data_IF_053359113682
#
_entry.id   IF_053359113682
#
_cell.length_a   1.000
_cell.length_b   1.000
_cell.length_c   1.000
_cell.angle_alpha   90.00
_cell.angle_beta   90.00
_cell.angle_gamma   90.00
#
_symmetry.space_group_name_H-M   'P 1'
#
loop_
_entity.id
_entity.type
_entity.pdbx_description
1 polymer ?
#
# COMPACT_ATOMS: atom_id res chain seq x y z
N UNK A 1 -20.03 2.39 30.80
CA UNK A 1 -20.19 3.46 29.49
C UNK A 1 -19.18 2.85 28.81
N UNK A 2 -18.14 3.43 29.06
CA UNK A 2 -16.84 3.75 28.36
C UNK A 2 -16.32 1.63 28.11
N UNK A 3 -16.92 1.34 28.72
CA UNK A 3 -16.14 -0.36 28.55
C UNK A 3 -16.89 -0.99 27.38
N UNK A 4 -18.10 -0.88 27.51
CA UNK A 4 -19.27 -1.47 26.36
C UNK A 4 -18.36 -0.96 24.58
N UNK A 5 -18.68 0.62 24.54
CA UNK A 5 -17.89 1.32 23.42
C UNK A 5 -17.11 0.52 22.79
N UNK A 6 -15.87 0.34 23.96
CA UNK A 6 -14.41 0.00 23.51
C UNK A 6 -14.43 -1.73 22.80
N UNK A 7 -15.61 -2.30 23.70
CA UNK A 7 -16.31 -4.06 23.04
C UNK A 7 -16.40 -3.89 21.78
N UNK A 8 -17.67 -2.73 21.27
CA UNK A 8 -18.37 -2.91 20.18
C UNK A 8 -17.39 -2.39 18.87
N UNK A 9 -16.95 -1.63 19.29
CA UNK A 9 -15.81 -1.17 18.39
C UNK A 9 -14.43 -2.79 18.25
N UNK A 10 -14.19 -2.94 18.84
CA UNK A 10 -13.12 -4.16 18.57
C UNK A 10 -14.03 -5.10 17.91
N UNK A 11 -15.24 -5.22 17.86
CA UNK A 11 -16.34 -6.05 17.40
C UNK A 11 -16.65 -5.83 16.07
N UNK A 12 -16.83 -4.84 15.78
CA UNK A 12 -16.81 -4.12 14.86
C UNK A 12 -15.07 -4.01 13.50
N UNK A 13 -14.07 -3.96 14.21
CA UNK A 13 -12.51 -4.31 13.42
C UNK A 13 -12.36 -5.51 13.26
N UNK A 14 -13.11 -6.54 14.21
CA UNK A 14 -12.33 -8.27 13.85
C UNK A 14 -13.42 -8.50 12.46
N UNK A 15 -15.14 -8.05 12.55
CA UNK A 15 -15.99 -8.08 11.47
C UNK A 15 -15.14 -7.70 10.30
N UNK A 16 -14.98 -6.52 10.37
CA UNK A 16 -14.24 -5.85 9.56
C UNK A 16 -13.09 -6.84 8.45
N UNK A 17 -12.05 -7.63 9.49
CA UNK A 17 -11.10 -7.98 8.56
C UNK A 17 -11.20 -9.46 8.40
N UNK A 18 -12.52 -9.95 9.01
CA UNK A 18 -12.91 -11.42 8.42
C UNK A 18 -13.85 -11.11 6.58
N UNK A 19 -14.49 -9.70 6.43
CA UNK A 19 -14.70 -9.81 5.01
C UNK A 19 -13.95 -9.43 4.34
N UNK A 20 -12.60 -9.04 4.85
CA UNK A 20 -11.23 -9.05 4.19
C UNK A 20 -10.57 -9.94 3.98
N UNK A 21 -10.72 -11.27 4.13
CA UNK A 21 -10.08 -12.61 4.38
C UNK A 21 -10.82 -13.14 2.96
N UNK A 22 -11.75 -12.90 2.30
CA UNK A 22 -12.80 -13.82 1.07
C UNK A 22 -11.93 -12.85 0.13
N UNK A 23 -11.14 -12.43 -0.37
CA UNK A 23 -10.71 -11.58 -1.32
C UNK A 23 -8.77 -11.64 -0.94
N UNK A 24 -8.58 -12.85 -0.47
CA UNK A 24 -6.66 -13.04 -0.06
C UNK A 24 -6.20 -12.58 -1.05
N UNK A 25 -5.22 -11.77 -0.76
CA UNK A 25 -3.91 -11.61 -2.12
C UNK A 25 -2.92 -11.60 -1.62
N UNK A 26 -2.32 -12.66 -0.74
CA UNK A 26 -0.69 -12.73 -0.18
C UNK A 26 0.07 -11.66 -1.04
N UNK A 27 0.23 -12.15 -2.17
CA UNK A 27 1.60 -11.76 -3.23
C UNK A 27 1.28 -10.02 -3.11
N UNK A 28 -0.21 -9.85 -3.37
CA UNK A 28 -0.27 -8.30 -3.21
C UNK A 28 -0.04 -7.71 -2.08
N UNK A 29 -0.51 -7.98 -0.85
CA UNK A 29 -0.12 -7.67 0.19
C UNK A 29 1.42 -7.69 0.57
N UNK A 30 1.93 -8.28 0.36
CA UNK A 30 3.95 -8.40 0.25
C UNK A 30 4.42 -7.66 -0.70
N UNK A 31 3.80 -7.22 -1.78
CA UNK A 31 4.41 -6.51 -2.83
C UNK A 31 4.74 -4.89 -2.14
N UNK A 32 3.14 -4.40 -1.20
CA UNK A 32 2.57 -3.14 -0.51
C UNK A 32 3.59 -3.42 0.41
N UNK A 33 3.82 -4.09 1.29
CA UNK A 33 4.77 -4.19 2.32
C UNK A 33 6.00 -3.59 2.22
N UNK A 34 6.75 -4.32 1.27
CA UNK A 34 7.61 -4.13 0.77
C UNK A 34 8.03 -3.22 0.15
N UNK A 35 7.24 -2.57 -0.87
CA UNK A 35 7.51 -0.65 -1.10
C UNK A 35 7.42 -0.45 -0.58
N UNK A 36 6.24 -0.13 1.14
CA UNK A 36 6.29 0.71 1.98
C UNK A 36 7.63 0.51 3.35
N UNK A 37 8.08 -0.37 2.79
CA UNK A 37 9.48 -0.79 3.86
C UNK A 37 10.24 0.09 2.84
N UNK A 38 10.52 -0.05 1.87
CA UNK A 38 11.55 0.63 0.89
C UNK A 38 11.34 2.22 0.74
N UNK A 39 10.09 2.92 0.96
CA UNK A 39 9.86 4.16 0.96
C UNK A 39 10.37 4.42 2.43
N UNK A 40 10.07 4.03 3.50
CA UNK A 40 10.64 4.30 4.65
C UNK A 40 12.06 4.35 4.47
N UNK A 41 12.42 3.21 4.28
CA UNK A 41 14.22 3.06 4.17
C UNK A 41 15.01 4.45 3.31
N UNK A 42 14.23 4.58 2.64
CA UNK A 42 14.69 5.83 1.34
C UNK A 42 14.58 6.87 2.19
N UNK A 43 13.84 7.14 3.21
CA UNK A 43 13.38 8.25 4.10
C UNK A 43 14.58 8.44 5.12
N UNK A 44 14.62 7.69 5.71
CA UNK A 44 15.40 7.12 6.80
C UNK A 44 17.15 7.26 6.29
N UNK A 45 17.63 7.10 4.91
CA UNK A 45 18.65 7.41 4.52
C UNK A 45 18.58 8.57 3.68
N UNK A 46 18.15 9.30 3.79
CA UNK A 46 17.81 10.75 2.91
C UNK A 46 18.20 10.41 1.71
N UNK A 47 17.85 8.91 1.31
CA UNK A 47 17.08 8.84 -0.56
C UNK A 47 16.22 9.30 -1.01
N UNK A 48 15.11 10.03 -0.14
CA UNK A 48 13.80 10.72 -0.61
C UNK A 48 13.84 11.73 0.68
N UNK A 49 13.57 12.77 -0.67
CA UNK A 49 12.88 14.00 0.22
C UNK A 49 11.32 14.07 0.70
N UNK A 50 11.19 14.60 1.46
CA UNK A 50 9.43 14.51 2.22
C UNK A 50 8.86 14.92 1.45
N UNK A 51 8.85 15.52 0.21
CA UNK A 51 7.56 15.32 -1.13
C UNK A 51 8.04 14.47 -2.11
N UNK A 52 9.03 13.99 -2.24
CA UNK A 52 9.02 12.46 -3.33
C UNK A 52 8.50 11.54 -1.95
N UNK A 53 8.72 11.41 -1.13
CA UNK A 53 7.88 10.58 -0.33
C UNK A 53 6.41 10.88 -0.21
N UNK A 54 6.18 12.11 -0.05
CA UNK A 54 4.80 11.73 -0.18
C UNK A 54 3.93 11.66 -1.34
N UNK A 55 4.84 11.88 -2.32
CA UNK A 55 4.61 12.19 -3.89
C UNK A 55 4.34 9.72 -4.26
N UNK A 56 4.85 9.07 -3.71
CA UNK A 56 5.01 7.63 -3.42
C UNK A 56 3.92 7.46 -2.55
N UNK A 57 3.76 8.32 -1.51
CA UNK A 57 2.81 7.69 -1.02
C UNK A 57 1.58 7.73 -1.22
N UNK A 58 1.30 9.24 -1.86
CA UNK A 58 -0.02 9.15 -2.59
C UNK A 58 -0.24 8.27 -3.92
N UNK A 59 0.76 7.90 -4.72
CA UNK A 59 0.21 7.15 -5.35
C UNK A 59 0.48 5.38 -5.17
N UNK A 60 0.83 5.02 -3.48
CA UNK A 60 0.39 3.63 -2.68
C UNK A 60 -1.17 3.85 -2.06
N UNK A 61 -1.54 4.62 -1.85
CA UNK A 61 -2.74 5.34 -1.43
C UNK A 61 -3.83 4.84 -2.56
N UNK A 62 -3.53 5.40 -3.76
CA UNK A 62 -4.13 5.05 -5.27
C UNK A 62 -4.34 3.64 -5.50
N UNK A 63 -2.92 3.03 -5.37
CA UNK A 63 -2.80 1.77 -5.40
C UNK A 63 -3.68 0.94 -4.34
N UNK A 64 -4.06 1.20 -3.05
CA UNK A 64 -4.48 0.91 -2.35
C UNK A 64 -6.31 0.50 -2.42
N UNK A 65 -6.61 1.89 -3.06
CA UNK A 65 -8.08 2.52 -2.94
C UNK A 65 -8.54 1.40 -3.97
N UNK A 66 -7.63 1.73 -4.79
CA UNK A 66 -8.23 0.77 -6.21
C UNK A 66 -8.54 -0.72 -5.83
N UNK A 67 -7.26 -1.38 -5.63
CA UNK A 67 -7.43 -2.67 -4.27
C UNK A 67 -8.88 -2.79 -3.59
N UNK A 68 -8.75 -2.25 -2.70
CA UNK A 68 -10.39 -2.20 -2.14
C UNK A 68 -11.46 -2.09 -2.85
N UNK A 69 -11.93 -0.95 -3.78
CA UNK A 69 -12.86 -1.44 -4.56
C UNK A 69 -13.09 -2.80 -5.59
N UNK A 70 -11.74 -2.88 -6.47
CA UNK A 70 -11.64 -4.30 -6.83
C UNK A 70 -12.04 -5.07 -6.24
N UNK A 71 -11.56 -5.68 -4.98
CA UNK A 71 -12.43 -6.62 -4.15
C UNK A 71 -13.49 -6.24 -3.37
N UNK A 72 -14.28 -4.90 -3.38
CA UNK A 72 -16.06 -4.95 -2.72
C UNK A 72 -16.70 -6.07 -3.07
N UNK A 73 -16.58 -6.72 -4.23
CA UNK A 73 -17.32 -7.98 -4.06
C UNK A 73 -17.20 -9.22 -4.49
N UNK A 74 -15.93 -9.06 -2.77
CA UNK A 74 -15.48 -10.35 -2.90
C UNK A 74 -14.57 -11.48 -3.54
N UNK A 75 -14.74 -10.86 -4.44
CA UNK A 75 -13.87 -11.32 -5.88
C UNK A 75 -12.49 -10.45 -6.42
N UNK A 76 -11.71 -10.85 -6.51
CA UNK A 76 -10.50 -9.77 -7.48
C UNK A 76 -10.50 -11.21 -9.19
N UNK A 77 -11.00 -10.12 -10.33
CA UNK A 77 -11.19 -10.62 -11.35
C UNK A 77 -9.69 -10.52 -11.65
N UNK A 78 -9.27 -11.40 -13.11
CA UNK A 78 -8.14 -11.70 -13.63
C UNK A 78 -7.78 -10.31 -14.15
N UNK A 79 -8.51 -9.31 -14.52
CA UNK A 79 -8.44 -8.25 -15.17
C UNK A 79 -7.70 -7.16 -13.98
N UNK A 80 -8.83 -7.07 -12.91
CA UNK A 80 -8.58 -6.34 -11.88
C UNK A 80 -6.89 -6.65 -11.59
N UNK A 81 -6.49 -7.68 -11.08
CA UNK A 81 -5.53 -8.62 -11.01
C UNK A 81 -4.17 -7.94 -11.41
N UNK A 82 -4.69 -7.94 -12.81
CA UNK A 82 -4.04 -7.85 -13.84
C UNK A 82 -3.15 -5.97 -13.77
N UNK A 83 -4.21 -5.28 -13.58
CA UNK A 83 -4.16 -4.32 -13.27
C UNK A 83 -3.48 -3.44 -12.04
N UNK A 84 -4.16 -4.59 -11.13
CA UNK A 84 -3.10 -3.98 -9.95
C UNK A 84 -1.41 -4.24 -10.14
N UNK A 85 -1.13 -5.46 -10.67
CA UNK A 85 0.10 -5.57 -10.94
C UNK A 85 1.06 -5.16 -11.62
N UNK A 86 -0.34 -4.28 -12.23
CA UNK A 86 1.05 -3.01 -13.55
C UNK A 86 1.15 -1.65 -12.49
N UNK A 87 0.30 -1.91 -11.86
CA UNK A 87 0.16 -0.18 -10.85
C UNK A 87 1.59 -0.72 -9.48
N UNK A 88 1.76 -2.05 -9.50
CA UNK A 88 2.26 -2.17 -8.07
C UNK A 88 3.76 -2.47 -8.96
N UNK A 89 4.02 -2.42 -10.63
CA UNK A 89 5.04 -2.80 -10.85
C UNK A 89 5.49 -1.22 -11.58
N UNK A 90 4.80 -0.44 -11.81
CA UNK A 90 5.07 1.21 -11.57
C UNK A 90 5.38 1.92 -10.82
N UNK A 91 4.64 1.63 -9.25
CA UNK A 91 5.38 2.23 -8.29
C UNK A 91 6.65 1.93 -7.87
N UNK A 92 6.88 0.02 -8.03
CA UNK A 92 8.61 0.03 -8.58
C UNK A 92 9.52 0.52 -8.65
N UNK A 93 9.12 1.14 -9.93
CA UNK A 93 9.92 1.86 -10.82
C UNK A 93 9.95 3.08 -10.22
N UNK A 94 9.08 3.86 -9.75
CA UNK A 94 9.22 5.34 -8.96
C UNK A 94 9.60 5.34 -8.28
N UNK A 95 9.69 4.12 -6.86
CA UNK A 95 10.41 4.34 -6.09
C UNK A 95 11.51 3.76 -6.08
N UNK A 96 12.37 3.11 -7.29
CA UNK A 96 13.42 2.62 -7.74
C UNK A 96 14.26 4.46 -7.98
N UNK A 97 13.60 4.89 -9.25
CA UNK A 97 13.99 6.14 -9.83
C UNK A 97 14.43 7.55 -8.63
N UNK A 98 13.48 7.47 -8.08
CA UNK A 98 13.54 8.60 -6.69
C UNK A 98 14.51 8.03 -6.19
N UNK A 99 15.50 6.88 -5.59
CA UNK A 99 16.27 6.87 -4.63
C UNK A 99 17.50 7.21 -5.60
N UNK A 100 17.48 6.54 -6.48
CA UNK A 100 18.68 6.42 -7.42
C UNK A 100 18.83 7.91 -7.81
N UNK A 101 17.80 8.99 -8.18
CA UNK A 101 18.00 10.12 -7.78
C UNK A 101 18.76 11.20 -7.49
N UNK A 102 18.34 10.73 -6.15
CA UNK A 102 19.29 11.29 -4.82
C UNK A 102 20.27 10.74 -4.64
N UNK A 103 20.88 9.84 -4.91
CA UNK A 103 22.41 9.50 -5.01
C UNK A 103 23.21 10.57 -5.91
N UNK A 104 22.43 11.19 -7.02
CA UNK A 104 23.24 11.62 -8.00
C UNK A 104 23.25 13.00 -7.87
N UNK A 105 22.55 13.57 -6.09
CA UNK A 105 22.37 15.37 -6.02
C UNK A 105 23.24 15.12 -5.18
N UNK A 106 23.65 14.50 -4.18
CA UNK A 106 24.90 14.63 -3.24
C UNK A 106 26.46 14.34 -3.86
N UNK A 107 27.20 15.39 -3.81
CA UNK A 107 28.33 15.93 -4.27
C UNK A 107 29.34 14.28 -3.61
#
# INVERSE_FOLDING_TARGET
MKRAVSILLLLVFVLGLSLVSMANTPFINRREREQQRRIAHGIGEGQLTAREAARLEREEYSIQRYERHAKSDGHLSWRERERLDNMLDREDRNIHHQRHDAQGRNP
#
